data_IF_509436323528
#
_entry.id   IF_509436323528
#
_cell.length_a   1.000
_cell.length_b   1.000
_cell.length_c   1.000
_cell.angle_alpha   90.00
_cell.angle_beta   90.00
_cell.angle_gamma   90.00
#
_symmetry.space_group_name_H-M   'P 1'
#
loop_
_entity.id
_entity.type
_entity.pdbx_description
1 polymer ?
2 non-polymer ?
3 non-polymer ?
4 non-polymer ?
5 water ?
#
# COMPACT_ATOMS: atom_id res chain seq x y z
N UNK A 1 18.83 1.37 0.13
CA UNK A 1 18.24 2.26 1.11
C UNK A 1 16.85 1.80 1.54
N UNK A 2 16.73 1.37 2.80
CA UNK A 2 15.44 0.93 3.33
C UNK A 2 14.53 2.09 3.66
N UNK A 3 15.04 3.32 3.61
CA UNK A 3 14.23 4.50 3.87
C UNK A 3 13.27 4.82 2.73
N UNK A 4 13.48 4.22 1.55
CA UNK A 4 12.67 4.57 0.39
C UNK A 4 11.19 4.32 0.67
N UNK A 5 10.85 3.15 1.19
CA UNK A 5 9.45 2.82 1.38
C UNK A 5 8.82 3.70 2.45
N UNK A 6 9.61 4.13 3.44
CA UNK A 6 9.08 5.02 4.46
C UNK A 6 8.67 6.36 3.86
N UNK A 7 9.48 6.87 2.92
CA UNK A 7 9.11 8.11 2.25
C UNK A 7 7.82 7.94 1.44
N UNK A 8 7.68 6.80 0.75
CA UNK A 8 6.49 6.56 -0.07
C UNK A 8 5.24 6.54 0.80
N UNK A 9 5.34 5.94 1.99
CA UNK A 9 4.19 5.80 2.87
C UNK A 9 3.69 7.14 3.36
N UNK A 10 4.59 8.12 3.52
CA UNK A 10 4.22 9.44 4.04
C UNK A 10 3.68 10.37 2.95
N UNK A 11 3.74 9.97 1.68
CA UNK A 11 3.32 10.88 0.62
C UNK A 11 1.82 11.16 0.66
N UNK A 12 1.01 10.16 0.95
CA UNK A 12 -0.44 10.32 0.98
C UNK A 12 -1.03 9.56 2.16
N UNK A 13 -2.12 10.08 2.75
CA UNK A 13 -2.75 9.38 3.89
C UNK A 13 -3.28 7.99 3.54
N UNK A 14 -3.75 7.79 2.31
CA UNK A 14 -4.42 6.57 1.92
C UNK A 14 -3.75 6.05 0.66
N UNK A 15 -3.48 4.75 0.62
CA UNK A 15 -2.92 4.13 -0.57
C UNK A 15 -3.98 3.25 -1.19
N UNK A 16 -4.56 3.64 -2.33
CA UNK A 16 -5.60 2.80 -2.93
C UNK A 16 -5.05 1.44 -3.29
N UNK A 17 -5.87 0.41 -3.07
CA UNK A 17 -5.56 -0.97 -3.40
C UNK A 17 -6.43 -1.31 -4.58
N UNK A 18 -5.83 -1.37 -5.76
CA UNK A 18 -6.58 -1.44 -7.01
C UNK A 18 -6.63 -2.87 -7.51
N UNK A 19 -7.83 -3.31 -7.84
CA UNK A 19 -8.05 -4.59 -8.51
C UNK A 19 -8.67 -4.25 -9.85
N UNK A 20 -7.88 -4.29 -10.92
CA UNK A 20 -8.30 -3.80 -12.22
C UNK A 20 -8.83 -5.01 -13.00
N UNK A 21 -10.15 -5.15 -13.04
CA UNK A 21 -10.73 -6.27 -13.78
C UNK A 21 -10.90 -5.95 -15.27
N UNK A 22 -11.05 -4.69 -15.62
CA UNK A 22 -11.11 -4.25 -17.02
C UNK A 22 -9.96 -3.29 -17.29
N UNK A 23 -9.05 -3.70 -18.16
CA UNK A 23 -7.83 -2.94 -18.41
C UNK A 23 -8.15 -1.56 -18.99
N UNK A 24 -9.28 -1.43 -19.67
CA UNK A 24 -9.68 -0.14 -20.22
C UNK A 24 -9.95 0.89 -19.14
N UNK A 25 -10.23 0.45 -17.91
CA UNK A 25 -10.41 1.36 -16.78
C UNK A 25 -9.11 1.80 -16.13
N UNK A 26 -7.97 1.25 -16.55
CA UNK A 26 -6.72 1.52 -15.84
C UNK A 26 -6.35 3.00 -15.91
N UNK A 27 -6.28 3.56 -17.11
CA UNK A 27 -5.95 4.98 -17.24
C UNK A 27 -6.98 5.90 -16.57
N UNK A 28 -8.29 5.78 -16.82
CA UNK A 28 -9.23 6.69 -16.12
C UNK A 28 -9.16 6.59 -14.62
N UNK A 29 -8.91 5.39 -14.08
CA UNK A 29 -8.83 5.25 -12.63
C UNK A 29 -7.59 5.94 -12.09
N UNK A 30 -6.44 5.72 -12.73
CA UNK A 30 -5.22 6.39 -12.25
C UNK A 30 -5.34 7.90 -12.37
N UNK A 31 -5.95 8.38 -13.46
CA UNK A 31 -6.11 9.82 -13.63
C UNK A 31 -7.01 10.41 -12.56
N UNK A 32 -8.09 9.71 -12.20
CA UNK A 32 -9.02 10.23 -11.20
C UNK A 32 -8.40 10.22 -9.81
N UNK A 33 -7.60 9.20 -9.50
CA UNK A 33 -6.95 9.16 -8.19
C UNK A 33 -5.89 10.23 -8.08
N UNK A 34 -5.06 10.39 -9.10
CA UNK A 34 -4.01 11.39 -9.05
C UNK A 34 -4.62 12.79 -8.94
N UNK A 35 -5.75 13.01 -9.62
CA UNK A 35 -6.44 14.29 -9.56
C UNK A 35 -6.98 14.59 -8.16
N UNK A 36 -7.24 13.56 -7.36
CA UNK A 36 -7.64 13.70 -5.98
C UNK A 36 -6.52 13.77 -4.96
N UNK A 37 -5.27 13.66 -5.42
CA UNK A 37 -4.13 13.66 -4.53
C UNK A 37 -3.70 12.31 -3.99
N UNK A 38 -4.41 11.23 -4.33
CA UNK A 38 -3.98 9.87 -3.97
C UNK A 38 -3.21 9.29 -5.14
N UNK A 39 -1.97 9.75 -5.29
CA UNK A 39 -1.16 9.34 -6.44
C UNK A 39 -0.27 8.14 -6.19
N UNK A 40 -0.19 7.65 -4.95
CA UNK A 40 0.56 6.43 -4.64
C UNK A 40 -0.40 5.26 -4.80
N UNK A 41 -0.21 4.46 -5.86
CA UNK A 41 -1.19 3.49 -6.31
C UNK A 41 -0.63 2.09 -6.21
N UNK A 42 -1.36 1.19 -5.55
CA UNK A 42 -1.02 -0.23 -5.53
C UNK A 42 -1.91 -0.97 -6.51
N UNK A 43 -1.31 -1.46 -7.59
CA UNK A 43 -2.01 -2.29 -8.57
C UNK A 43 -1.73 -3.74 -8.22
N UNK A 44 -2.72 -4.43 -7.66
CA UNK A 44 -2.53 -5.82 -7.28
C UNK A 44 -2.36 -6.70 -8.50
N UNK A 45 -1.47 -7.68 -8.40
CA UNK A 45 -1.25 -8.66 -9.46
C UNK A 45 -2.19 -9.85 -9.30
N UNK A 46 -3.46 -9.57 -9.06
CA UNK A 46 -4.48 -10.61 -8.92
C UNK A 46 -5.23 -10.88 -10.21
N UNK A 47 -4.96 -10.13 -11.27
CA UNK A 47 -5.72 -10.19 -12.51
C UNK A 47 -4.77 -10.41 -13.68
N UNK A 48 -5.25 -11.06 -14.75
CA UNK A 48 -4.36 -11.35 -15.89
C UNK A 48 -3.74 -10.14 -16.54
N UNK A 49 -4.43 -9.01 -16.56
CA UNK A 49 -3.95 -7.82 -17.26
C UNK A 49 -3.04 -6.96 -16.40
N UNK A 50 -2.78 -7.35 -15.15
CA UNK A 50 -2.33 -6.38 -14.16
C UNK A 50 -1.00 -5.74 -14.54
N UNK A 51 -0.08 -6.50 -15.13
CA UNK A 51 1.18 -5.89 -15.54
C UNK A 51 0.97 -4.86 -16.65
N UNK A 52 0.04 -5.12 -17.56
CA UNK A 52 -0.25 -4.13 -18.58
C UNK A 52 -0.96 -2.92 -17.99
N UNK A 53 -1.82 -3.13 -16.99
CA UNK A 53 -2.43 -1.98 -16.31
C UNK A 53 -1.38 -1.12 -15.60
N UNK A 54 -0.34 -1.75 -15.05
CA UNK A 54 0.73 -0.98 -14.41
C UNK A 54 1.43 -0.11 -15.43
N UNK A 55 1.70 -0.65 -16.63
CA UNK A 55 2.36 0.14 -17.66
C UNK A 55 1.48 1.29 -18.12
N UNK A 56 0.16 1.09 -18.15
CA UNK A 56 -0.75 2.16 -18.54
C UNK A 56 -0.76 3.27 -17.48
N UNK A 57 -0.86 2.88 -16.21
CA UNK A 57 -0.94 3.87 -15.15
C UNK A 57 0.36 4.64 -14.99
N UNK A 58 1.50 4.03 -15.34
CA UNK A 58 2.78 4.74 -15.30
C UNK A 58 2.80 5.92 -16.27
N UNK A 59 1.97 5.88 -17.32
CA UNK A 59 1.89 6.97 -18.28
C UNK A 59 1.19 8.20 -17.73
N UNK A 60 0.50 8.09 -16.59
CA UNK A 60 -0.18 9.23 -15.99
C UNK A 60 0.85 10.07 -15.24
N UNK A 61 1.03 11.34 -15.59
CA UNK A 61 2.01 12.16 -14.84
C UNK A 61 1.61 12.26 -13.38
N UNK A 62 2.60 12.09 -12.49
CA UNK A 62 2.39 12.15 -11.07
C UNK A 62 1.98 10.85 -10.40
N UNK A 63 1.63 9.82 -11.17
CA UNK A 63 1.29 8.54 -10.59
C UNK A 63 2.55 7.82 -10.14
N UNK A 64 2.55 7.37 -8.89
CA UNK A 64 3.62 6.56 -8.32
C UNK A 64 3.06 5.16 -8.22
N UNK A 65 3.37 4.32 -9.21
CA UNK A 65 2.71 3.02 -9.36
C UNK A 65 3.56 1.94 -8.72
N UNK A 66 2.94 1.14 -7.86
CA UNK A 66 3.57 -0.05 -7.32
C UNK A 66 2.74 -1.27 -7.68
N UNK A 67 3.36 -2.44 -7.50
CA UNK A 67 2.67 -3.70 -7.65
C UNK A 67 2.30 -4.25 -6.28
N UNK A 68 1.08 -4.79 -6.17
CA UNK A 68 0.64 -5.48 -4.99
C UNK A 68 0.46 -6.97 -5.25
N UNK A 69 0.20 -7.70 -4.16
CA UNK A 69 0.07 -9.15 -4.21
C UNK A 69 1.29 -9.77 -4.88
N UNK A 70 2.47 -9.24 -4.54
CA UNK A 70 3.74 -9.76 -5.01
C UNK A 70 4.09 -10.94 -4.12
N UNK A 71 3.88 -12.16 -4.61
CA UNK A 71 3.97 -13.35 -3.77
C UNK A 71 5.34 -14.00 -3.74
N UNK A 72 6.22 -13.69 -4.70
CA UNK A 72 7.50 -14.39 -4.76
C UNK A 72 8.48 -13.54 -5.57
N UNK A 73 9.74 -14.01 -5.60
CA UNK A 73 10.81 -13.25 -6.24
C UNK A 73 10.56 -13.07 -7.74
N UNK A 74 9.93 -14.06 -8.38
CA UNK A 74 9.68 -13.94 -9.82
C UNK A 74 8.64 -12.87 -10.11
N UNK A 75 7.58 -12.80 -9.31
CA UNK A 75 6.61 -11.72 -9.51
C UNK A 75 7.23 -10.36 -9.22
N UNK A 76 8.15 -10.28 -8.27
CA UNK A 76 8.82 -9.00 -8.04
C UNK A 76 9.65 -8.60 -9.26
N UNK A 77 10.34 -9.56 -9.87
CA UNK A 77 11.13 -9.24 -11.06
C UNK A 77 10.24 -8.77 -12.20
N UNK A 78 9.09 -9.42 -12.39
CA UNK A 78 8.19 -9.01 -13.46
C UNK A 78 7.63 -7.62 -13.22
N UNK A 79 7.35 -7.29 -11.95
CA UNK A 79 6.84 -5.97 -11.62
C UNK A 79 7.93 -4.92 -11.76
N UNK A 80 9.16 -5.24 -11.32
CA UNK A 80 10.25 -4.30 -11.43
C UNK A 80 10.61 -4.03 -12.89
N UNK A 81 10.51 -5.05 -13.74
CA UNK A 81 10.72 -4.85 -15.17
C UNK A 81 9.63 -4.01 -15.79
N UNK A 82 8.42 -4.05 -15.24
CA UNK A 82 7.35 -3.19 -15.73
C UNK A 82 7.47 -1.76 -15.24
N UNK A 83 8.43 -1.48 -14.36
CA UNK A 83 8.68 -0.13 -13.92
C UNK A 83 8.06 0.27 -12.59
N UNK A 84 7.58 -0.68 -11.81
CA UNK A 84 6.98 -0.36 -10.52
C UNK A 84 7.98 0.33 -9.61
N UNK A 85 7.52 1.36 -8.90
CA UNK A 85 8.37 2.09 -7.99
C UNK A 85 8.43 1.48 -6.60
N UNK A 86 7.44 0.65 -6.23
CA UNK A 86 7.44 -0.02 -4.94
C UNK A 86 6.61 -1.29 -5.09
N UNK A 87 6.66 -2.13 -4.05
CA UNK A 87 6.10 -3.47 -4.11
C UNK A 87 5.41 -3.79 -2.79
N UNK A 88 4.22 -4.39 -2.87
CA UNK A 88 3.42 -4.73 -1.70
C UNK A 88 3.12 -6.21 -1.75
N UNK A 89 3.18 -6.86 -0.59
CA UNK A 89 2.79 -8.26 -0.47
C UNK A 89 1.85 -8.45 0.71
N UNK A 90 0.91 -9.39 0.61
CA UNK A 90 0.04 -9.69 1.77
C UNK A 90 0.79 -10.19 2.98
N UNK A 91 1.93 -10.87 2.78
CA UNK A 91 2.73 -11.41 3.86
C UNK A 91 4.20 -11.38 3.47
N UNK A 92 5.06 -11.97 4.29
CA UNK A 92 6.50 -11.93 4.04
C UNK A 92 7.08 -13.33 4.14
N UNK A 93 7.90 -13.70 3.15
CA UNK A 93 8.75 -14.88 3.22
C UNK A 93 10.21 -14.43 3.20
N UNK A 94 11.09 -15.27 3.71
CA UNK A 94 12.51 -14.92 3.66
C UNK A 94 13.01 -14.81 2.23
N UNK A 95 12.50 -15.66 1.33
CA UNK A 95 12.96 -15.61 -0.05
C UNK A 95 12.54 -14.32 -0.74
N UNK A 96 11.29 -13.88 -0.52
CA UNK A 96 10.86 -12.62 -1.11
C UNK A 96 11.64 -11.45 -0.54
N UNK A 97 11.82 -11.41 0.79
CA UNK A 97 12.47 -10.26 1.39
C UNK A 97 13.94 -10.15 1.04
N UNK A 98 14.64 -11.30 1.00
CA UNK A 98 16.05 -11.25 0.62
C UNK A 98 16.21 -10.83 -0.83
N UNK A 99 15.28 -11.24 -1.70
CA UNK A 99 15.36 -10.85 -3.10
C UNK A 99 15.11 -9.35 -3.27
N UNK A 100 14.13 -8.81 -2.54
CA UNK A 100 13.85 -7.38 -2.64
C UNK A 100 15.03 -6.55 -2.14
N UNK A 101 15.68 -6.99 -1.07
CA UNK A 101 16.85 -6.25 -0.59
C UNK A 101 17.99 -6.34 -1.60
N UNK A 102 18.23 -7.54 -2.15
CA UNK A 102 19.30 -7.70 -3.13
C UNK A 102 19.02 -6.90 -4.40
N UNK A 103 17.76 -6.78 -4.80
CA UNK A 103 17.37 -6.04 -6.00
C UNK A 103 17.14 -4.57 -5.74
N UNK A 104 17.37 -4.09 -4.51
CA UNK A 104 17.14 -2.70 -4.14
C UNK A 104 15.68 -2.29 -4.36
N UNK A 105 14.75 -3.23 -4.18
CA UNK A 105 13.34 -2.96 -4.39
C UNK A 105 12.70 -2.47 -3.10
N UNK A 106 11.90 -1.41 -3.20
CA UNK A 106 11.21 -0.82 -2.04
C UNK A 106 9.99 -1.67 -1.73
N UNK A 107 10.18 -2.67 -0.87
CA UNK A 107 9.14 -3.62 -0.51
C UNK A 107 8.42 -3.17 0.75
N UNK A 108 7.09 -3.33 0.74
CA UNK A 108 6.22 -3.00 1.86
C UNK A 108 5.43 -4.28 2.15
N UNK A 109 6.03 -5.22 2.86
CA UNK A 109 5.37 -6.51 3.11
C UNK A 109 4.33 -6.44 4.21
N UNK A 110 3.29 -7.26 4.05
CA UNK A 110 2.31 -7.41 5.10
C UNK A 110 2.81 -8.24 6.26
N UNK A 111 2.31 -7.92 7.44
CA UNK A 111 2.58 -8.68 8.65
C UNK A 111 1.26 -8.81 9.39
N UNK A 112 1.12 -9.92 10.12
CA UNK A 112 -0.06 -10.12 10.95
C UNK A 112 0.27 -10.40 12.42
N UNK A 113 1.50 -10.74 12.75
CA UNK A 113 1.86 -11.12 14.11
C UNK A 113 3.34 -10.84 14.31
N UNK A 114 3.79 -10.99 15.57
CA UNK A 114 5.13 -10.55 15.92
C UNK A 114 6.21 -11.32 15.18
N UNK A 115 5.98 -12.60 14.88
CA UNK A 115 6.99 -13.37 14.15
C UNK A 115 7.23 -12.80 12.76
N UNK A 116 6.18 -12.26 12.11
CA UNK A 116 6.36 -11.66 10.79
C UNK A 116 7.22 -10.41 10.87
N UNK A 117 7.00 -9.59 11.90
CA UNK A 117 7.80 -8.38 12.08
C UNK A 117 9.25 -8.73 12.34
N UNK A 118 9.49 -9.75 13.16
CA UNK A 118 10.86 -10.11 13.51
C UNK A 118 11.61 -10.65 12.30
N UNK A 119 10.95 -11.39 11.42
CA UNK A 119 11.60 -11.81 10.18
C UNK A 119 11.95 -10.61 9.33
N UNK A 120 11.07 -9.62 9.26
CA UNK A 120 11.37 -8.44 8.47
C UNK A 120 12.51 -7.64 9.06
N UNK A 121 12.55 -7.52 10.39
CA UNK A 121 13.66 -6.82 11.02
C UNK A 121 14.98 -7.55 10.75
N UNK A 122 14.95 -8.88 10.73
CA UNK A 122 16.15 -9.64 10.44
C UNK A 122 16.65 -9.41 9.02
N UNK A 123 15.74 -9.10 8.09
CA UNK A 123 16.11 -8.80 6.72
C UNK A 123 16.51 -7.35 6.51
N UNK A 124 16.40 -6.52 7.54
CA UNK A 124 16.65 -5.09 7.41
C UNK A 124 15.46 -4.24 7.08
N UNK A 125 14.24 -4.78 7.16
CA UNK A 125 13.03 -4.04 6.89
C UNK A 125 12.35 -3.65 8.21
N UNK A 126 11.83 -2.41 8.27
CA UNK A 126 11.10 -1.99 9.46
C UNK A 126 9.82 -1.22 9.13
N UNK A 127 9.29 -1.37 7.92
CA UNK A 127 8.04 -0.76 7.51
C UNK A 127 7.15 -1.85 6.89
N UNK A 128 5.92 -1.99 7.38
CA UNK A 128 5.07 -3.10 7.01
C UNK A 128 3.61 -2.66 6.90
N UNK A 129 2.88 -3.32 6.01
CA UNK A 129 1.43 -3.38 6.11
C UNK A 129 1.01 -4.24 7.28
N UNK A 130 -0.03 -3.81 7.98
CA UNK A 130 -0.69 -4.62 9.02
C UNK A 130 -1.95 -5.17 8.35
N UNK A 131 -1.87 -6.42 7.89
CA UNK A 131 -2.89 -6.96 7.01
C UNK A 131 -3.30 -8.38 7.39
N UNK A 132 -4.60 -8.72 7.27
CA UNK A 132 -5.73 -7.81 7.01
C UNK A 132 -6.25 -7.18 8.30
N UNK A 133 -6.13 -5.85 8.40
CA UNK A 133 -6.17 -5.19 9.71
C UNK A 133 -7.43 -5.54 10.50
N UNK A 134 -8.60 -5.43 9.87
CA UNK A 134 -9.83 -5.56 10.64
C UNK A 134 -10.17 -7.02 10.98
N UNK A 135 -9.46 -7.98 10.41
CA UNK A 135 -9.66 -9.39 10.72
C UNK A 135 -8.63 -9.95 11.69
N UNK A 136 -7.61 -9.18 12.06
CA UNK A 136 -6.58 -9.68 12.96
C UNK A 136 -6.51 -8.83 14.23
N UNK A 137 -7.65 -8.25 14.62
CA UNK A 137 -7.74 -7.48 15.84
C UNK A 137 -7.78 -5.98 15.67
N UNK A 138 -7.55 -5.45 14.45
CA UNK A 138 -7.83 -4.05 14.22
C UNK A 138 -6.87 -3.13 14.95
N UNK A 139 -7.34 -1.91 15.21
CA UNK A 139 -6.50 -0.92 15.88
C UNK A 139 -6.00 -1.39 17.25
N UNK A 140 -6.82 -2.00 18.13
CA UNK A 140 -6.26 -2.49 19.39
C UNK A 140 -5.11 -3.48 19.21
N UNK A 141 -5.18 -4.35 18.20
CA UNK A 141 -4.09 -5.27 17.97
C UNK A 141 -2.86 -4.54 17.40
N UNK A 142 -3.09 -3.56 16.53
CA UNK A 142 -1.97 -2.80 16.00
C UNK A 142 -1.30 -1.97 17.10
N UNK A 143 -2.09 -1.45 18.04
CA UNK A 143 -1.50 -0.68 19.13
C UNK A 143 -0.59 -1.55 19.98
N UNK A 144 -1.00 -2.79 20.27
CA UNK A 144 -0.15 -3.66 21.07
C UNK A 144 1.14 -3.99 20.33
N UNK A 145 1.06 -4.12 19.00
CA UNK A 145 2.24 -4.44 18.22
C UNK A 145 3.18 -3.25 18.10
N UNK A 146 2.62 -2.05 17.89
CA UNK A 146 3.43 -0.85 17.81
C UNK A 146 4.08 -0.53 19.16
N UNK A 147 3.43 -0.92 20.26
CA UNK A 147 4.01 -0.73 21.58
C UNK A 147 5.25 -1.60 21.77
N UNK A 148 5.25 -2.79 21.16
CA UNK A 148 6.38 -3.70 21.30
C UNK A 148 7.52 -3.31 20.37
N UNK A 149 7.21 -2.99 19.12
CA UNK A 149 8.20 -2.70 18.08
C UNK A 149 8.27 -1.19 17.89
N UNK A 150 9.05 -0.54 18.77
CA UNK A 150 9.05 0.92 18.83
C UNK A 150 9.62 1.56 17.58
N UNK A 151 10.52 0.88 16.88
CA UNK A 151 11.12 1.48 15.70
C UNK A 151 10.35 1.20 14.41
N UNK A 152 9.33 0.36 14.46
CA UNK A 152 8.58 -0.04 13.28
C UNK A 152 7.44 0.94 13.03
N UNK A 153 7.10 1.17 11.76
CA UNK A 153 5.93 1.94 11.38
C UNK A 153 5.06 1.14 10.43
N UNK A 154 3.77 1.45 10.39
CA UNK A 154 2.78 0.56 9.80
C UNK A 154 1.85 1.27 8.82
N UNK A 155 1.28 0.44 7.93
CA UNK A 155 0.20 0.82 7.00
C UNK A 155 -0.92 -0.20 7.11
N UNK A 156 -1.88 0.00 8.03
CA UNK A 156 -2.99 -0.95 8.11
C UNK A 156 -3.79 -1.00 6.82
N UNK A 157 -4.19 -2.21 6.44
CA UNK A 157 -4.92 -2.46 5.21
C UNK A 157 -5.81 -3.68 5.45
N UNK A 158 -7.01 -3.66 4.90
CA UNK A 158 -7.96 -4.74 5.07
C UNK A 158 -9.13 -4.34 5.94
N UNK A 159 -10.24 -3.96 5.31
CA UNK A 159 -11.41 -3.51 6.02
C UNK A 159 -11.40 -2.07 6.48
N UNK A 160 -10.41 -1.27 6.07
CA UNK A 160 -10.39 0.14 6.44
C UNK A 160 -11.49 0.89 5.69
N UNK A 161 -12.09 1.87 6.34
CA UNK A 161 -13.22 2.64 5.86
C UNK A 161 -12.91 4.11 6.03
N UNK A 162 -13.62 5.00 5.32
CA UNK A 162 -13.43 6.44 5.57
C UNK A 162 -13.68 6.82 7.02
N UNK A 163 -14.58 6.11 7.70
CA UNK A 163 -14.83 6.38 9.12
C UNK A 163 -13.65 5.96 10.00
N UNK A 164 -13.12 4.76 9.78
CA UNK A 164 -12.07 4.26 10.67
C UNK A 164 -10.68 4.77 10.31
N UNK A 165 -10.47 5.19 9.06
CA UNK A 165 -9.13 5.61 8.65
C UNK A 165 -8.55 6.72 9.52
N UNK A 166 -9.26 7.82 9.81
CA UNK A 166 -8.69 8.83 10.72
C UNK A 166 -8.35 8.28 12.09
N UNK A 167 -9.14 7.32 12.60
CA UNK A 167 -8.83 6.74 13.90
C UNK A 167 -7.51 5.98 13.88
N UNK A 168 -7.25 5.21 12.82
CA UNK A 168 -5.94 4.62 12.66
C UNK A 168 -4.85 5.68 12.50
N UNK A 169 -5.16 6.75 11.77
CA UNK A 169 -4.16 7.76 11.46
C UNK A 169 -3.81 8.64 12.66
N UNK A 170 -4.61 8.60 13.72
CA UNK A 170 -4.26 9.28 14.96
C UNK A 170 -3.03 8.66 15.63
N UNK A 171 -2.73 7.40 15.37
CA UNK A 171 -1.61 6.74 16.03
C UNK A 171 -0.30 7.14 15.36
N UNK A 172 0.68 7.67 16.12
CA UNK A 172 1.93 8.13 15.50
C UNK A 172 2.74 7.03 14.83
N UNK A 173 2.52 5.76 15.19
CA UNK A 173 3.21 4.64 14.54
C UNK A 173 2.61 4.29 13.19
N UNK A 174 1.48 4.90 12.81
CA UNK A 174 0.82 4.61 11.55
C UNK A 174 1.11 5.74 10.58
N UNK A 175 1.70 5.40 9.42
CA UNK A 175 2.06 6.41 8.43
C UNK A 175 0.97 6.64 7.40
N UNK A 176 0.20 5.61 7.08
CA UNK A 176 -0.86 5.67 6.08
C UNK A 176 -1.73 4.44 6.29
N UNK A 177 -2.85 4.39 5.56
CA UNK A 177 -3.68 3.21 5.53
C UNK A 177 -3.91 2.80 4.07
N UNK A 178 -4.23 1.53 3.87
CA UNK A 178 -4.59 1.03 2.55
C UNK A 178 -6.08 0.81 2.50
N UNK A 179 -6.67 1.02 1.32
CA UNK A 179 -8.11 0.83 1.18
C UNK A 179 -8.52 0.69 -0.26
N UNK A 180 -9.65 0.00 -0.46
CA UNK A 180 -10.25 -0.13 -1.78
C UNK A 180 -11.52 0.69 -1.94
N UNK A 181 -11.96 1.39 -0.90
CA UNK A 181 -13.23 2.12 -0.98
C UNK A 181 -13.17 3.29 -1.96
N UNK A 182 -11.97 3.84 -2.22
CA UNK A 182 -11.87 5.00 -3.10
C UNK A 182 -12.25 4.66 -4.55
N UNK A 183 -12.13 3.40 -4.95
CA UNK A 183 -12.57 2.93 -6.25
C UNK A 183 -13.65 1.88 -6.04
N UNK A 184 -14.92 2.27 -6.07
CA UNK A 184 -16.01 1.31 -5.86
C UNK A 184 -16.05 0.27 -6.97
N UNK A 185 -16.49 -0.93 -6.60
CA UNK A 185 -16.68 -1.98 -7.59
C UNK A 185 -17.68 -1.52 -8.64
N UNK A 186 -17.45 -1.95 -9.87
CA UNK A 186 -18.28 -1.55 -11.00
C UNK A 186 -17.53 -0.62 -11.93
N UNK A 187 -18.25 -0.15 -12.95
CA UNK A 187 -17.63 0.73 -13.94
C UNK A 187 -17.21 2.02 -13.26
N UNK A 188 -15.98 2.49 -13.49
CA UNK A 188 -15.51 3.68 -12.77
C UNK A 188 -16.36 4.91 -13.06
N UNK A 189 -16.59 5.67 -12.01
CA UNK A 189 -17.21 6.98 -12.03
C UNK A 189 -16.11 7.93 -11.58
N UNK A 190 -15.43 8.54 -12.55
CA UNK A 190 -14.19 9.27 -12.24
C UNK A 190 -14.48 10.46 -11.35
N UNK A 191 -15.66 11.08 -11.47
CA UNK A 191 -15.96 12.22 -10.61
C UNK A 191 -16.11 11.77 -9.15
N UNK A 192 -16.74 10.62 -8.93
CA UNK A 192 -16.88 10.12 -7.56
C UNK A 192 -15.54 9.63 -7.02
N UNK A 193 -14.73 8.99 -7.86
CA UNK A 193 -13.41 8.54 -7.42
C UNK A 193 -12.54 9.72 -7.01
N UNK A 194 -12.56 10.80 -7.82
CA UNK A 194 -11.75 11.97 -7.48
C UNK A 194 -12.26 12.63 -6.20
N UNK A 195 -13.58 12.66 -6.00
CA UNK A 195 -14.12 13.28 -4.79
C UNK A 195 -13.74 12.48 -3.55
N UNK A 196 -13.78 11.15 -3.64
CA UNK A 196 -13.36 10.33 -2.51
C UNK A 196 -11.86 10.46 -2.25
N UNK A 197 -11.07 10.61 -3.31
CA UNK A 197 -9.63 10.76 -3.12
C UNK A 197 -9.30 12.11 -2.50
N UNK A 198 -10.01 13.18 -2.90
CA UNK A 198 -9.76 14.48 -2.30
C UNK A 198 -10.09 14.47 -0.82
N UNK A 199 -11.12 13.73 -0.42
CA UNK A 199 -11.48 13.64 0.99
C UNK A 199 -10.41 12.86 1.76
N UNK A 200 -10.00 11.71 1.23
CA UNK A 200 -8.96 10.93 1.89
C UNK A 200 -7.62 11.68 1.90
N UNK A 201 -7.35 12.47 0.86
CA UNK A 201 -6.10 13.22 0.80
C UNK A 201 -6.01 14.24 1.93
N UNK A 202 -7.15 14.71 2.42
CA UNK A 202 -7.23 15.68 3.50
C UNK A 202 -7.19 15.05 4.89
N UNK A 203 -7.15 13.72 5.00
CA UNK A 203 -7.13 13.08 6.31
C UNK A 203 -5.92 13.55 7.11
N UNK A 204 -6.15 13.88 8.38
CA UNK A 204 -5.05 14.26 9.26
C UNK A 204 -4.27 13.03 9.71
N UNK A 205 -2.97 13.21 9.90
CA UNK A 205 -2.08 12.14 10.33
C UNK A 205 -1.18 12.65 11.45
N UNK A 206 -1.16 11.91 12.56
CA UNK A 206 -0.23 12.27 13.63
C UNK A 206 1.22 12.17 13.17
N UNK A 207 1.53 11.24 12.27
CA UNK A 207 2.90 11.04 11.84
C UNK A 207 3.38 12.02 10.78
N UNK A 208 2.47 12.72 10.09
CA UNK A 208 2.84 13.55 8.93
C UNK A 208 2.06 14.85 8.99
N UNK A 209 2.76 15.96 9.21
CA UNK A 209 2.12 17.28 9.26
C UNK A 209 1.64 17.70 7.86
#
# INVERSE_FOLDING_TARGET
>A
AMRDIDSVMRLAPVMPVLVIEDIADAKPIAEALVAGGLNVLEVTLRTPCALEAIKIMKEVPGAVVGAGTVLNAKMLDQAQEAGCEFFVSPGLTADLGKHAVAQKAALLPGVANAADVMLGLDLGLDRFKFFPAENIGGLPALKSMASVFRQVRFCPTGGITPTSAPKYLENPSILCVGGSWVVPAGKPDVAKITALAKEASAFKRAAVA
#
